data_IF_243310836056
#
_entry.id   IF_243310836056
#
_cell.length_a   1.000
_cell.length_b   1.000
_cell.length_c   1.000
_cell.angle_alpha   90.00
_cell.angle_beta   90.00
_cell.angle_gamma   90.00
#
_symmetry.space_group_name_H-M   'P 1'
#
loop_
_entity.id
_entity.type
_entity.pdbx_description
1 polymer ?
#
# COMPACT_ATOMS: atom_id res chain seq x y z
N UNK A 1 5.99 -54.17 16.14
CA UNK A 1 7.32 -54.90 15.64
C UNK A 1 8.13 -53.67 14.87
N UNK A 2 9.51 -54.06 16.44
CA UNK A 2 10.34 -52.45 15.90
C UNK A 2 11.18 -53.42 14.95
N UNK A 3 11.53 -52.36 13.50
CA UNK A 3 11.95 -52.77 12.07
C UNK A 3 13.47 -52.33 12.39
N UNK A 4 14.38 -52.50 13.37
CA UNK A 4 16.14 -52.05 12.87
C UNK A 4 16.87 -52.08 11.79
N UNK A 5 16.04 -51.13 10.81
CA UNK A 5 16.64 -51.74 9.00
C UNK A 5 17.70 -50.17 9.18
N UNK A 6 18.99 -50.41 9.08
CA UNK A 6 19.87 -49.66 9.09
C UNK A 6 19.65 -49.32 6.98
N UNK A 7 19.38 -48.65 6.88
CA UNK A 7 19.70 -48.02 5.00
C UNK A 7 20.72 -47.89 5.00
N UNK A 8 21.47 -47.96 4.10
CA UNK A 8 22.87 -47.86 3.43
C UNK A 8 22.71 -46.68 3.01
N UNK A 9 23.53 -46.18 2.91
CA UNK A 9 23.60 -44.45 2.57
C UNK A 9 24.35 -44.45 1.11
N UNK A 10 24.61 -45.12 0.49
CA UNK A 10 25.78 -45.30 -0.94
C UNK A 10 24.46 -45.92 -1.99
N UNK A 11 23.55 -45.80 -1.88
CA UNK A 11 23.11 -47.05 -3.13
C UNK A 11 23.14 -45.96 -4.25
N UNK A 12 23.24 -46.51 -5.47
CA UNK A 12 23.29 -45.41 -6.47
C UNK A 12 21.78 -46.02 -7.17
N UNK A 13 20.84 -44.45 -7.16
CA UNK A 13 20.08 -44.49 -8.35
C UNK A 13 20.11 -43.87 -9.13
N UNK A 14 19.36 -44.42 -10.70
CA UNK A 14 19.29 -43.24 -11.57
C UNK A 14 18.01 -42.69 -11.64
N UNK A 15 17.79 -41.04 -11.11
CA UNK A 15 16.97 -40.36 -11.02
C UNK A 15 17.22 -39.02 -11.74
N UNK A 16 16.15 -38.76 -12.65
CA UNK A 16 15.82 -37.15 -13.23
C UNK A 16 15.26 -36.43 -12.66
N UNK A 17 15.77 -35.12 -12.79
CA UNK A 17 15.58 -33.90 -11.59
C UNK A 17 13.95 -33.54 -12.06
N UNK A 18 13.67 -33.81 -12.89
CA UNK A 18 12.48 -33.52 -13.70
C UNK A 18 11.44 -34.84 -13.01
N UNK A 19 12.07 -35.80 -12.91
CA UNK A 19 10.67 -37.13 -11.99
C UNK A 19 11.25 -36.64 -10.95
N UNK A 20 11.83 -36.26 -9.55
CA UNK A 20 11.82 -35.71 -8.55
C UNK A 20 11.48 -34.76 -7.78
N UNK A 21 10.70 -33.69 -8.74
CA UNK A 21 9.62 -32.63 -8.20
C UNK A 21 8.50 -33.01 -8.70
N UNK A 22 7.56 -33.46 -7.03
CA UNK A 22 6.49 -33.41 -7.79
C UNK A 22 5.55 -32.15 -9.04
N UNK A 23 4.81 -33.21 -9.52
CA UNK A 23 3.69 -32.35 -10.71
C UNK A 23 2.86 -31.23 -10.11
N UNK A 24 2.27 -31.62 -8.85
CA UNK A 24 1.74 -30.05 -8.23
C UNK A 24 2.47 -29.15 -7.34
N UNK A 25 4.25 -29.23 -7.15
CA UNK A 25 4.88 -28.16 -6.86
C UNK A 25 4.68 -26.96 -7.23
N UNK A 26 4.75 -26.02 -6.22
CA UNK A 26 5.03 -24.27 -6.43
C UNK A 26 5.50 -24.39 -7.62
N UNK A 27 6.82 -24.35 -7.79
CA UNK A 27 8.00 -23.44 -8.22
C UNK A 27 7.20 -24.37 -10.10
N UNK A 28 6.86 -25.39 -10.10
CA UNK A 28 6.11 -25.56 -11.51
C UNK A 28 5.25 -24.95 -12.09
N UNK A 29 4.31 -24.78 -11.02
CA UNK A 29 3.36 -23.66 -10.99
C UNK A 29 3.49 -22.47 -11.38
N UNK A 30 4.43 -21.59 -11.26
CA UNK A 30 5.16 -20.84 -11.45
C UNK A 30 5.95 -20.53 -12.54
N UNK A 31 6.49 -22.14 -12.88
CA UNK A 31 7.17 -21.79 -14.19
C UNK A 31 6.20 -21.84 -15.47
N UNK A 32 5.35 -22.39 -15.47
CA UNK A 32 4.02 -22.47 -16.69
C UNK A 32 3.24 -21.45 -16.65
N UNK A 33 3.12 -20.25 -15.58
CA UNK A 33 2.28 -19.58 -14.93
C UNK A 33 2.44 -17.84 -16.07
N UNK A 34 3.95 -17.88 -15.87
CA UNK A 34 4.85 -17.05 -16.86
C UNK A 34 5.93 -17.50 -18.02
N UNK A 35 6.40 -16.71 -18.91
CA UNK A 35 7.51 -17.04 -19.72
C UNK A 35 8.28 -16.19 -18.89
N UNK A 36 9.79 -16.90 -18.28
CA UNK A 36 10.73 -15.62 -17.72
C UNK A 36 11.63 -14.97 -18.90
N UNK A 37 11.61 -15.44 -19.82
CA UNK A 37 12.42 -15.26 -21.21
C UNK A 37 12.26 -13.49 -20.69
N UNK A 38 11.39 -13.20 -20.97
CA UNK A 38 10.84 -11.71 -20.97
C UNK A 38 11.50 -10.70 -20.14
N UNK A 39 12.51 -11.32 -18.94
CA UNK A 39 13.68 -10.93 -18.18
C UNK A 39 14.32 -9.70 -19.29
N UNK A 40 14.86 -10.92 -20.16
CA UNK A 40 15.60 -10.26 -20.79
C UNK A 40 15.62 -9.06 -21.32
N UNK A 41 14.31 -8.68 -21.82
CA UNK A 41 13.49 -7.49 -22.97
C UNK A 41 13.86 -6.33 -21.32
N UNK A 42 14.40 -6.76 -20.32
CA UNK A 42 13.85 -5.78 -19.26
C UNK A 42 15.47 -5.25 -18.72
N UNK A 43 16.64 -5.98 -18.96
CA UNK A 43 18.40 -6.08 -18.87
C UNK A 43 18.96 -6.02 -19.41
N UNK A 44 19.02 -6.45 -21.47
CA UNK A 44 19.63 -6.42 -22.25
C UNK A 44 20.43 -5.18 -22.42
N UNK A 45 19.65 -3.94 -22.13
CA UNK A 45 20.52 -2.64 -22.26
C UNK A 45 21.50 -2.59 -21.36
N UNK A 46 21.18 -3.40 -20.00
CA UNK A 46 22.59 -3.27 -18.61
C UNK A 46 23.88 -4.10 -19.05
N UNK A 47 23.73 -5.16 -20.49
CA UNK A 47 24.63 -5.85 -20.69
C UNK A 47 25.66 -5.41 -21.73
N UNK A 48 26.71 -5.77 -21.84
CA UNK A 48 27.80 -5.54 -22.96
C UNK A 48 27.67 -6.52 -24.09
N UNK A 49 27.24 -6.47 -25.34
CA UNK A 49 27.32 -7.22 -26.07
C UNK A 49 28.38 -8.10 -26.55
N UNK A 50 29.50 -7.45 -26.98
CA UNK A 50 30.70 -7.60 -26.85
C UNK A 50 32.35 -7.97 -26.17
N UNK A 51 32.09 -7.42 -24.96
CA UNK A 51 33.18 -7.15 -24.04
C UNK A 51 32.96 -7.72 -22.24
N UNK A 52 33.94 -8.57 -22.29
CA UNK A 52 33.89 -8.27 -20.50
C UNK A 52 33.71 -10.32 -20.42
N UNK A 53 33.82 -10.53 -18.98
CA UNK A 53 33.85 -11.95 -18.78
C UNK A 53 31.64 -12.17 -18.91
N UNK A 54 31.69 -13.27 -19.68
CA UNK A 54 30.05 -14.11 -19.22
C UNK A 54 30.07 -14.12 -17.95
N UNK A 55 28.89 -13.27 -18.20
CA UNK A 55 27.61 -12.77 -16.96
C UNK A 55 26.87 -14.29 -16.44
N UNK A 56 26.48 -14.22 -15.05
CA UNK A 56 25.52 -15.01 -15.14
C UNK A 56 23.75 -15.19 -15.60
N UNK A 57 23.52 -15.82 -15.85
CA UNK A 57 22.13 -15.88 -16.82
C UNK A 57 21.27 -14.39 -15.38
N UNK A 58 20.29 -13.63 -16.26
CA UNK A 58 19.55 -12.85 -15.59
C UNK A 58 18.68 -13.26 -15.03
N UNK A 59 18.14 -14.17 -16.01
CA UNK A 59 16.79 -15.10 -15.54
C UNK A 59 17.06 -15.69 -14.07
N UNK A 60 18.08 -16.36 -14.06
CA UNK A 60 18.71 -17.20 -13.26
C UNK A 60 18.55 -16.34 -11.79
N UNK A 61 19.19 -15.13 -11.88
CA UNK A 61 19.73 -14.10 -11.00
C UNK A 61 18.02 -13.90 -10.46
N UNK A 62 17.36 -13.50 -11.08
CA UNK A 62 15.82 -12.99 -10.73
C UNK A 62 14.99 -14.31 -9.99
N UNK A 63 15.05 -15.57 -10.95
CA UNK A 63 14.96 -16.77 -10.05
C UNK A 63 15.14 -17.03 -8.69
N UNK A 64 16.85 -17.06 -8.33
CA UNK A 64 17.35 -17.08 -7.00
C UNK A 64 16.25 -15.79 -6.16
N UNK A 65 16.50 -14.76 -6.45
CA UNK A 65 15.68 -13.89 -5.82
C UNK A 65 14.22 -13.89 -5.12
N UNK A 66 13.68 -14.49 -6.60
CA UNK A 66 11.97 -14.97 -6.25
C UNK A 66 12.08 -15.86 -4.96
N UNK A 67 12.44 -16.69 -5.62
CA UNK A 67 13.18 -17.94 -4.41
C UNK A 67 13.00 -17.36 -3.07
N UNK A 68 13.93 -16.50 -2.63
CA UNK A 68 13.86 -15.94 -1.81
C UNK A 68 12.89 -14.88 -0.80
N UNK A 69 12.13 -14.99 -1.74
CA UNK A 69 10.81 -13.40 -1.61
C UNK A 69 9.60 -14.86 -1.30
N UNK A 70 9.35 -15.78 -2.00
CA UNK A 70 8.33 -17.07 -2.26
C UNK A 70 8.45 -17.78 -0.87
N UNK A 71 9.54 -17.80 -0.39
CA UNK A 71 9.53 -18.25 1.11
C UNK A 71 10.18 -17.83 1.94
N UNK A 72 10.27 -16.47 2.31
CA UNK A 72 10.58 -15.81 3.12
C UNK A 72 11.91 -16.08 3.58
N UNK A 73 12.64 -16.46 2.82
CA UNK A 73 14.37 -16.56 3.14
C UNK A 73 14.86 -15.44 3.84
N UNK A 74 15.66 -15.21 5.27
CA UNK A 74 15.85 -14.00 5.00
C UNK A 74 16.79 -13.48 4.34
N UNK A 75 17.59 -13.79 4.36
CA UNK A 75 18.83 -13.55 3.46
C UNK A 75 19.89 -14.49 1.86
N UNK A 76 20.29 -13.55 1.18
CA UNK A 76 20.72 -14.05 -0.62
C UNK A 76 21.69 -15.53 0.57
N UNK A 77 22.69 -15.10 1.67
CA UNK A 77 23.69 -16.26 1.96
C UNK A 77 22.65 -17.43 2.18
N UNK A 78 21.85 -17.40 2.74
CA UNK A 78 20.65 -18.64 3.08
C UNK A 78 20.02 -19.09 2.02
N UNK A 79 19.59 -17.88 1.21
CA UNK A 79 18.51 -18.95 -0.35
C UNK A 79 20.00 -19.47 -0.89
N UNK A 80 20.86 -19.25 -1.19
CA UNK A 80 22.56 -20.24 -1.98
C UNK A 80 22.32 -21.40 -1.11
N UNK A 81 22.19 -21.36 0.32
CA UNK A 81 22.56 -22.75 0.70
C UNK A 81 20.95 -23.22 0.77
N UNK A 82 20.03 -22.91 1.31
CA UNK A 82 18.77 -23.62 0.43
C UNK A 82 18.93 -23.81 -0.89
N UNK A 83 19.16 -23.37 -1.80
CA UNK A 83 19.32 -23.95 -3.64
C UNK A 83 20.21 -25.05 -3.21
N UNK A 84 21.50 -25.28 -2.80
CA UNK A 84 21.84 -26.29 -2.71
C UNK A 84 21.84 -27.73 -2.56
N UNK A 85 20.73 -27.59 -1.25
CA UNK A 85 20.49 -28.44 -1.10
C UNK A 85 19.04 -28.98 -0.92
N UNK A 86 17.85 -27.66 -1.91
CA UNK A 86 16.93 -28.56 -2.59
C UNK A 86 16.77 -28.43 -3.79
N UNK A 87 16.12 -30.11 -4.38
CA UNK A 87 16.07 -30.68 -5.64
C UNK A 87 14.98 -29.45 -6.63
N UNK A 88 14.16 -28.87 -5.90
CA UNK A 88 13.22 -28.25 -6.33
C UNK A 88 13.73 -26.75 -6.78
N UNK A 89 14.50 -26.02 -6.25
CA UNK A 89 15.14 -25.03 -6.21
C UNK A 89 16.09 -24.93 -6.98
N UNK A 90 16.86 -26.42 -7.48
CA UNK A 90 17.69 -26.25 -8.25
C UNK A 90 17.14 -26.56 -9.49
N UNK A 91 16.27 -27.38 -9.50
CA UNK A 91 14.78 -27.33 -10.93
C UNK A 91 14.72 -26.34 -11.98
N UNK A 92 14.53 -25.71 -10.68
CA UNK A 92 13.65 -23.88 -11.01
C UNK A 92 14.39 -23.45 -12.11
N UNK A 93 16.15 -23.60 -11.00
CA UNK A 93 16.81 -22.69 -11.71
C UNK A 93 17.60 -23.28 -12.96
N UNK A 94 17.30 -24.75 -13.26
CA UNK A 94 17.75 -25.41 -14.26
C UNK A 94 19.46 -25.99 -14.01
N UNK A 95 19.71 -25.99 -12.76
CA UNK A 95 20.88 -26.59 -12.12
C UNK A 95 20.80 -28.27 -11.95
N UNK A 96 21.70 -28.60 -12.21
CA UNK A 96 22.14 -29.94 -12.25
C UNK A 96 22.35 -30.02 -10.36
N UNK A 97 22.54 -31.48 -9.94
CA UNK A 97 22.42 -31.57 -8.65
C UNK A 97 24.32 -31.34 -7.91
N UNK A 98 25.13 -31.76 -9.23
CA UNK A 98 26.72 -31.24 -8.99
C UNK A 98 27.33 -29.74 -9.31
N UNK A 99 26.22 -29.34 -9.92
CA UNK A 99 26.55 -27.90 -10.51
C UNK A 99 26.87 -26.77 -9.48
N UNK A 100 27.97 -26.05 -9.66
CA UNK A 100 27.88 -25.09 -8.63
C UNK A 100 27.05 -24.12 -9.04
N UNK A 101 26.12 -23.24 -8.00
CA UNK A 101 25.12 -22.39 -7.92
C UNK A 101 25.87 -21.17 -8.20
N UNK A 102 25.67 -19.71 -8.59
CA UNK A 102 25.61 -18.61 -8.36
C UNK A 102 26.29 -18.42 -6.49
N UNK A 103 27.66 -17.82 -6.32
CA UNK A 103 27.43 -17.26 -5.18
C UNK A 103 26.75 -15.46 -4.59
N UNK A 104 26.24 -15.79 -3.87
CA UNK A 104 25.52 -14.53 -3.11
C UNK A 104 25.45 -13.46 -2.86
N UNK A 105 27.08 -13.23 -3.08
CA UNK A 105 27.65 -11.71 -3.68
C UNK A 105 27.17 -11.04 -4.98
N UNK A 106 27.71 -12.07 -5.61
CA UNK A 106 27.12 -11.67 -7.26
C UNK A 106 25.80 -11.56 -7.89
N UNK A 107 24.70 -12.20 -7.26
CA UNK A 107 23.24 -11.78 -6.63
C UNK A 107 23.38 -10.57 -6.55
N UNK A 108 23.83 -10.23 -4.83
CA UNK A 108 23.82 -8.54 -4.40
C UNK A 108 23.96 -7.85 -5.22
N UNK A 109 25.75 -7.90 -5.79
CA UNK A 109 26.05 -6.94 -6.50
C UNK A 109 25.28 -6.84 -8.18
N UNK A 110 24.51 -7.37 -8.28
CA UNK A 110 23.93 -7.56 -9.95
C UNK A 110 22.60 -6.50 -9.46
N UNK A 111 22.12 -7.06 -8.41
CA UNK A 111 20.31 -6.37 -7.62
C UNK A 111 21.24 -4.86 -7.13
N UNK A 112 22.11 -4.62 -6.59
CA UNK A 112 22.76 -3.58 -6.07
C UNK A 112 23.22 -2.17 -7.02
N UNK A 113 24.07 -2.53 -8.10
CA UNK A 113 24.47 -2.20 -9.19
C UNK A 113 23.82 -2.30 -10.50
N UNK A 114 23.26 -3.16 -10.96
CA UNK A 114 23.13 -2.85 -12.75
C UNK A 114 21.49 -2.98 -12.37
N UNK A 115 20.64 -3.52 -11.82
CA UNK A 115 19.56 -3.77 -11.57
C UNK A 115 18.65 -2.30 -10.80
N UNK A 116 18.29 -1.53 -11.75
CA UNK A 116 17.49 -0.24 -11.22
C UNK A 116 16.38 -0.93 -10.60
N UNK A 117 15.86 0.60 -9.98
CA UNK A 117 14.53 0.29 -9.59
C UNK A 117 13.29 0.30 -10.64
N UNK A 118 14.01 1.01 -11.80
CA UNK A 118 13.11 1.20 -12.95
C UNK A 118 12.62 -0.74 -13.58
N UNK A 119 13.79 -1.25 -13.64
CA UNK A 119 13.85 -2.65 -13.50
C UNK A 119 13.07 -3.66 -12.98
N UNK A 120 12.89 -3.59 -11.65
CA UNK A 120 12.02 -3.76 -10.60
C UNK A 120 10.71 -3.69 -10.96
N UNK A 121 10.57 -2.22 -10.97
CA UNK A 121 9.18 -1.94 -11.66
C UNK A 121 8.59 -2.79 -12.74
N UNK A 122 9.52 -2.87 -14.04
CA UNK A 122 8.92 -3.41 -15.20
C UNK A 122 8.62 -5.43 -14.75
N UNK A 123 9.02 -5.50 -13.95
CA UNK A 123 9.22 -7.14 -13.47
C UNK A 123 7.63 -7.32 -13.04
N UNK A 124 7.56 -5.83 -11.66
CA UNK A 124 6.47 -5.88 -10.78
C UNK A 124 5.27 -6.19 -12.11
N UNK A 125 5.01 -4.79 -13.09
CA UNK A 125 4.03 -4.46 -14.09
C UNK A 125 3.81 -5.63 -15.16
N UNK A 126 5.02 -6.30 -15.63
CA UNK A 126 4.57 -7.38 -16.64
C UNK A 126 3.74 -8.62 -15.50
N UNK A 127 4.27 -9.37 -14.18
CA UNK A 127 3.54 -10.06 -13.48
C UNK A 127 2.28 -9.27 -13.32
N UNK A 128 1.78 -8.48 -12.84
CA UNK A 128 0.30 -7.65 -13.09
C UNK A 128 -0.35 -7.97 -14.59
N UNK A 129 0.79 -7.24 -15.17
CA UNK A 129 -0.46 -7.86 -16.82
C UNK A 129 -0.37 -8.90 -17.22
N UNK A 130 0.10 -9.62 -16.69
CA UNK A 130 -0.17 -11.21 -16.88
C UNK A 130 -1.16 -11.56 -16.06
N UNK A 131 -1.17 -11.29 -15.16
CA UNK A 131 -2.96 -11.71 -14.19
C UNK A 131 -3.76 -10.64 -14.89
N UNK A 132 -4.23 -9.38 -15.50
CA UNK A 132 -4.69 -9.23 -16.20
C UNK A 132 -5.36 -9.38 -17.24
N UNK A 133 -4.22 -9.95 -18.45
CA UNK A 133 -4.50 -10.57 -19.21
C UNK A 133 -5.41 -12.15 -18.78
N UNK A 134 -4.91 -12.67 -18.17
CA UNK A 134 -5.87 -13.68 -17.65
C UNK A 134 -7.21 -13.33 -16.62
N UNK A 135 -7.76 -12.37 -16.91
CA UNK A 135 -8.56 -11.80 -16.57
C UNK A 135 -8.74 -11.83 -14.85
N UNK A 136 -7.90 -11.72 -14.40
CA UNK A 136 -7.73 -12.13 -12.77
C UNK A 136 -8.01 -11.09 -11.84
N UNK A 137 -7.95 -9.88 -13.09
CA UNK A 137 -7.93 -8.81 -12.26
C UNK A 137 -9.39 -7.70 -12.02
N UNK A 138 -9.65 -7.07 -10.79
CA UNK A 138 -11.18 -6.85 -10.82
C UNK A 138 -10.53 -5.36 -9.64
N UNK A 139 -9.66 -4.51 -10.53
CA UNK A 139 -9.28 -3.09 -9.58
C UNK A 139 -10.81 -2.01 -9.99
N UNK A 140 -12.30 -2.53 -10.36
CA UNK A 140 -13.26 -1.39 -10.31
C UNK A 140 -13.21 -0.89 -8.61
N UNK A 141 -12.89 -1.78 -7.69
CA UNK A 141 -12.92 -1.33 -6.51
C UNK A 141 -11.68 -1.59 -5.67
N UNK A 142 -11.07 -0.47 -5.20
CA UNK A 142 -9.56 -1.05 -4.85
C UNK A 142 -9.46 -0.67 -3.43
N UNK A 143 -8.76 -0.92 -2.59
CA UNK A 143 -8.29 -0.92 -0.87
C UNK A 143 -6.96 -0.68 -0.73
N UNK A 144 -6.84 0.94 -0.14
CA UNK A 144 -5.59 1.22 0.07
C UNK A 144 -5.14 1.48 1.49
N UNK A 145 -3.91 1.24 2.01
CA UNK A 145 -3.82 1.22 3.18
C UNK A 145 -2.14 0.97 3.27
N UNK A 146 -1.47 1.81 4.46
CA UNK A 146 -0.37 1.67 5.38
C UNK A 146 0.12 0.42 5.66
N UNK A 147 1.75 0.17 5.83
CA UNK A 147 1.81 -0.90 6.78
C UNK A 147 3.35 -0.46 6.82
N UNK A 148 3.33 -0.50 8.31
CA UNK A 148 5.17 -0.70 8.91
C UNK A 148 5.91 -1.87 8.79
N UNK A 149 6.95 -1.11 8.17
CA UNK A 149 8.33 -2.67 8.19
C UNK A 149 9.09 -1.80 9.31
N UNK A 150 9.58 -2.36 10.38
CA UNK A 150 11.30 -2.56 11.07
C UNK A 150 12.38 -2.00 10.36
N UNK A 151 12.64 -1.22 10.27
CA UNK A 151 13.50 -0.74 9.90
C UNK A 151 15.12 -1.65 10.55
N UNK A 152 16.39 -1.81 10.01
CA UNK A 152 17.35 -2.26 9.87
C UNK A 152 18.47 -1.24 11.41
N UNK A 153 18.09 -0.54 12.10
CA UNK A 153 18.21 0.52 12.83
C UNK A 153 17.80 0.30 14.08
N UNK A 154 18.94 0.97 15.10
CA UNK A 154 19.40 0.83 15.85
C UNK A 154 18.69 1.89 17.30
N UNK A 155 17.73 1.80 18.04
CA UNK A 155 16.64 2.34 18.46
C UNK A 155 17.59 3.83 19.24
N UNK A 156 18.80 2.88 19.90
CA UNK A 156 19.58 4.03 20.80
C UNK A 156 20.35 4.91 20.17
N UNK A 157 20.78 4.67 18.48
CA UNK A 157 21.54 5.12 17.97
C UNK A 157 20.31 6.26 17.15
N UNK A 158 20.14 7.28 17.66
CA UNK A 158 19.66 9.06 17.25
C UNK A 158 20.40 9.92 17.35
N UNK A 159 19.45 10.80 16.52
CA UNK A 159 19.81 12.29 16.66
C UNK A 159 19.03 13.24 16.41
N UNK A 160 18.30 14.08 16.63
CA UNK A 160 18.06 15.33 16.46
C UNK A 160 18.35 16.05 15.23
N UNK A 161 17.31 16.56 13.81
CA UNK A 161 17.14 16.69 12.92
C UNK A 161 16.72 17.68 12.71
N UNK A 162 16.82 18.73 12.27
CA UNK A 162 15.97 19.91 11.67
C UNK A 162 15.25 19.61 10.20
N UNK A 163 14.43 19.51 10.05
CA UNK A 163 13.99 19.03 8.39
C UNK A 163 12.81 20.28 8.00
N UNK A 164 13.09 20.87 6.85
CA UNK A 164 11.72 21.24 5.77
C UNK A 164 10.38 20.75 6.70
N UNK A 165 9.65 21.68 6.92
CA UNK A 165 8.13 21.05 6.54
C UNK A 165 7.78 20.81 5.10
N UNK A 166 7.26 19.69 4.92
CA UNK A 166 7.01 19.26 3.36
C UNK A 166 5.82 19.94 2.85
N UNK A 167 5.91 21.13 1.98
CA UNK A 167 5.17 21.60 1.31
C UNK A 167 3.85 20.65 1.27
N UNK A 168 2.65 21.07 1.25
CA UNK A 168 1.80 20.17 1.20
C UNK A 168 1.46 20.19 -0.46
N UNK A 169 0.89 19.28 -1.81
CA UNK A 169 0.82 19.11 -2.99
C UNK A 169 -0.07 19.71 -3.42
N UNK A 170 -1.43 20.43 -2.74
CA UNK A 170 -2.35 20.69 -2.56
C UNK A 170 -2.57 22.50 -2.29
N UNK A 171 -1.24 22.68 -1.28
CA UNK A 171 -1.37 24.56 -0.46
C UNK A 171 -1.38 25.55 -2.10
N UNK A 172 -0.67 25.17 -3.26
CA UNK A 172 -1.21 26.24 -4.17
C UNK A 172 -2.92 26.36 -4.54
N UNK A 173 -3.40 25.37 -4.71
CA UNK A 173 -5.08 25.20 -5.34
C UNK A 173 -5.80 25.52 -4.00
N UNK A 174 -5.09 25.15 -2.44
CA UNK A 174 -6.17 25.61 -1.61
C UNK A 174 -6.17 27.17 -1.37
N UNK A 175 -4.70 28.17 -1.15
CA UNK A 175 -4.35 28.93 -1.39
C UNK A 175 -5.36 29.93 -2.31
N UNK A 176 -5.54 29.31 -3.31
CA UNK A 176 -6.44 29.77 -4.40
C UNK A 176 -8.19 29.94 -4.11
N UNK A 177 -8.39 29.09 -3.63
CA UNK A 177 -9.58 28.45 -3.07
C UNK A 177 -9.84 29.43 -2.28
N UNK A 178 -9.12 29.63 -1.39
CA UNK A 178 -9.63 30.31 -0.08
C UNK A 178 -9.28 31.94 -0.23
N UNK A 179 -8.85 32.28 -1.22
CA UNK A 179 -8.90 33.40 -1.51
C UNK A 179 -9.83 34.00 -2.53
N UNK A 180 -10.61 33.31 -2.88
CA UNK A 180 -11.92 32.78 -3.68
C UNK A 180 -13.27 33.17 -2.87
N UNK A 181 -12.87 32.64 -1.85
CA UNK A 181 -14.13 32.36 -0.50
C UNK A 181 -13.49 33.33 0.44
N UNK A 182 -12.61 34.27 0.27
CA UNK A 182 -12.29 35.66 1.15
C UNK A 182 -13.39 36.83 0.20
N UNK A 183 -13.33 36.96 -1.07
CA UNK A 183 -13.33 37.22 -2.04
C UNK A 183 -14.85 37.79 -2.09
N UNK A 184 -15.35 36.71 -1.78
CA UNK A 184 -16.82 35.82 -1.82
C UNK A 184 -17.63 36.89 -0.46
N UNK A 185 -17.36 36.62 0.64
CA UNK A 185 -17.38 37.07 1.74
C UNK A 185 -16.51 38.78 2.22
N UNK A 186 -16.38 39.07 1.07
CA UNK A 186 -15.79 40.98 1.20
C UNK A 186 -14.63 40.99 1.99
N UNK A 187 -13.82 39.83 2.04
CA UNK A 187 -12.45 39.81 2.93
C UNK A 187 -11.53 40.13 1.51
N UNK A 188 -10.20 40.95 2.11
CA UNK A 188 -8.87 40.88 1.83
C UNK A 188 -8.41 39.71 1.38
N UNK A 189 -8.00 39.27 0.54
CA UNK A 189 -7.26 37.96 0.02
C UNK A 189 -5.78 37.81 0.73
N UNK A 190 -5.24 36.65 0.76
CA UNK A 190 -3.81 36.57 1.68
C UNK A 190 -3.06 36.93 0.27
N UNK A 191 -1.99 37.86 0.41
CA UNK A 191 -0.83 38.20 -0.56
C UNK A 191 0.02 36.44 -0.22
N UNK A 192 0.37 36.09 -1.61
CA UNK A 192 1.11 34.97 -1.98
C UNK A 192 2.24 34.94 -1.00
N UNK A 193 2.63 36.30 -0.97
CA UNK A 193 4.05 35.82 -0.45
C UNK A 193 4.48 35.62 1.08
N UNK A 194 3.17 35.92 1.83
CA UNK A 194 2.95 35.60 2.98
C UNK A 194 2.81 34.22 3.00
N UNK A 195 3.50 32.91 3.01
CA UNK A 195 2.99 31.95 3.28
C UNK A 195 2.77 31.43 4.46
N UNK A 196 1.65 31.56 5.12
CA UNK A 196 1.26 30.71 6.37
C UNK A 196 1.55 28.98 6.74
N UNK A 197 2.00 28.88 5.28
CA UNK A 197 2.57 27.61 5.90
C UNK A 197 4.03 27.50 6.73
N UNK A 198 4.07 26.19 7.73
CA UNK A 198 5.08 26.71 8.97
C UNK A 198 6.18 25.76 8.02
N UNK A 199 6.78 27.41 7.16
CA UNK A 199 8.59 27.00 7.02
C UNK A 199 9.19 27.13 7.75
N UNK A 200 8.37 26.20 9.11
CA UNK A 200 9.35 26.22 10.24
C UNK A 200 10.26 24.94 9.87
N UNK A 201 11.61 24.41 10.19
CA UNK A 201 12.11 23.86 10.99
C UNK A 201 11.55 22.28 12.16
N UNK A 202 11.44 21.55 11.12
CA UNK A 202 10.27 20.73 11.89
C UNK A 202 11.87 19.90 12.29
N UNK A 203 12.05 19.37 14.51
CA UNK A 203 12.70 18.68 14.54
C UNK A 203 12.01 17.71 14.76
N UNK A 204 13.15 16.47 14.02
CA UNK A 204 12.91 15.17 14.14
C UNK A 204 13.75 14.18 14.36
N UNK A 205 13.01 13.14 15.09
CA UNK A 205 14.24 12.23 15.39
C UNK A 205 14.57 11.18 14.49
N UNK A 206 15.24 11.19 13.86
CA UNK A 206 16.54 10.32 12.71
C UNK A 206 17.73 9.41 13.40
N UNK A 207 17.37 8.10 13.04
CA UNK A 207 18.46 6.93 13.02
C UNK A 207 19.94 7.48 12.34
N UNK A 208 21.05 7.26 13.09
CA UNK A 208 22.06 7.62 12.53
C UNK A 208 22.72 6.34 11.94
N UNK A 209 22.16 5.17 11.72
CA UNK A 209 22.64 4.18 11.40
C UNK A 209 21.58 4.19 9.84
N UNK A 210 21.07 4.39 9.87
CA UNK A 210 19.70 4.39 8.77
C UNK A 210 18.86 5.84 8.73
N UNK A 211 19.21 7.22 8.08
CA UNK A 211 18.92 7.62 8.51
C UNK A 211 17.56 8.59 7.69
N UNK A 212 17.23 7.28 6.68
CA UNK A 212 16.10 7.81 5.52
C UNK A 212 14.53 6.92 6.51
N UNK A 213 15.06 6.36 7.88
CA UNK A 213 14.30 5.62 8.34
C UNK A 213 13.72 6.36 8.92
N UNK A 214 12.03 6.53 9.52
CA UNK A 214 11.20 7.10 10.30
C UNK A 214 11.17 6.74 11.89
N UNK A 215 10.65 7.67 13.38
CA UNK A 215 10.81 6.97 14.40
C UNK A 215 9.20 6.65 14.24
N UNK A 216 8.63 5.54 13.91
CA UNK A 216 7.41 4.89 14.27
C UNK A 216 7.23 4.59 16.10
N UNK A 217 6.02 5.54 16.69
CA UNK A 217 4.96 4.67 17.81
C UNK A 217 4.01 4.61 17.43
N UNK A 218 3.43 4.12 18.19
CA UNK A 218 1.96 2.91 18.13
C UNK A 218 1.98 2.99 20.07
N UNK A 219 1.41 3.74 20.54
CA UNK A 219 1.19 3.46 21.97
C UNK A 219 2.27 3.69 22.61
N UNK A 220 2.41 3.91 24.33
CA UNK A 220 3.61 4.18 25.15
C UNK A 220 5.05 2.78 24.71
N UNK A 221 4.07 1.94 24.48
CA UNK A 221 5.22 0.41 24.18
C UNK A 221 5.83 0.08 22.56
N UNK A 222 5.22 0.87 22.07
CA UNK A 222 6.01 0.27 20.93
C UNK A 222 6.83 1.13 20.05
N UNK A 223 7.90 1.25 20.14
CA UNK A 223 8.66 2.18 19.29
C UNK A 223 9.83 1.58 18.87
N UNK A 224 9.43 2.04 17.22
CA UNK A 224 11.29 1.58 16.95
C UNK A 224 11.40 2.55 15.36
N UNK A 225 12.89 2.35 14.85
CA UNK A 225 12.71 2.69 13.28
C UNK A 225 11.94 2.37 11.94
N UNK A 226 11.08 2.84 11.47
CA UNK A 226 10.74 1.89 10.21
C UNK A 226 10.44 2.90 9.16
N UNK A 227 10.03 1.92 8.01
CA UNK A 227 9.84 1.92 7.06
C UNK A 227 8.02 2.12 7.00
N UNK A 228 7.16 2.67 5.78
CA UNK A 228 5.91 2.18 5.89
C UNK A 228 5.89 2.16 4.15
N UNK A 229 5.16 1.04 3.97
CA UNK A 229 4.47 0.50 2.65
C UNK A 229 3.03 0.93 2.42
N UNK A 230 2.84 2.13 2.12
CA UNK A 230 1.58 2.79 0.95
C UNK A 230 1.18 1.77 0.02
N UNK A 231 0.54 0.65 0.39
CA UNK A 231 -0.49 -0.11 -0.68
C UNK A 231 -1.82 -0.01 -1.56
N UNK A 232 -1.97 -0.43 -2.56
CA UNK A 232 -3.13 -0.60 -2.93
C UNK A 232 -3.65 -2.18 -3.98
N UNK A 233 -4.42 -2.63 -3.06
CA UNK A 233 -5.04 -3.72 -3.48
C UNK A 233 -6.30 -4.02 -4.63
N UNK A 234 -6.74 -4.86 -5.09
CA UNK A 234 -8.08 -5.25 -5.62
C UNK A 234 -8.52 -6.02 -5.02
N UNK A 235 -10.62 -6.42 -5.46
CA UNK A 235 -11.04 -7.26 -4.36
C UNK A 235 -10.23 -8.65 -4.33
N UNK A 236 -9.72 -9.18 -5.30
CA UNK A 236 -8.76 -10.38 -5.22
C UNK A 236 -7.95 -10.76 -4.90
N UNK A 237 -7.15 -9.24 -4.05
CA UNK A 237 -5.82 -9.03 -3.38
C UNK A 237 -4.53 -9.12 -4.38
N UNK A 238 -4.61 -8.85 -5.72
CA UNK A 238 -3.29 -8.53 -6.21
C UNK A 238 -3.25 -7.23 -5.93
N UNK A 239 -2.00 -7.15 -5.98
CA UNK A 239 -1.36 -5.93 -5.16
C UNK A 239 -1.12 -5.15 -6.57
N UNK A 240 -1.77 -3.93 -6.27
CA UNK A 240 -1.76 -2.87 -7.93
C UNK A 240 -0.75 -2.20 -8.05
N UNK A 241 -0.48 -1.35 -7.16
CA UNK A 241 0.85 -0.75 -6.53
C UNK A 241 1.66 -0.53 -5.21
N UNK A 242 2.04 0.12 -5.20
CA UNK A 242 2.98 0.47 -3.40
C UNK A 242 4.04 1.67 -3.99
N UNK A 243 3.68 2.49 -2.61
CA UNK A 243 5.27 3.65 -2.27
C UNK A 243 5.48 3.53 -0.93
N UNK A 244 6.76 3.24 -0.87
CA UNK A 244 7.60 3.29 0.62
C UNK A 244 7.80 4.45 1.23
N UNK A 245 8.04 4.93 2.17
CA UNK A 245 8.45 6.50 3.03
C UNK A 245 8.83 6.13 4.45
N UNK A 246 9.11 6.93 4.73
CA UNK A 246 9.89 6.93 6.17
C UNK A 246 8.40 6.77 6.86
N UNK A 247 8.44 5.83 8.13
CA UNK A 247 7.65 5.56 8.65
C UNK A 247 7.00 6.51 9.76
N UNK A 248 7.15 8.01 9.60
CA UNK A 248 7.19 9.02 10.52
C UNK A 248 6.37 9.94 9.60
N UNK A 249 5.99 9.78 7.91
CA UNK A 249 5.43 10.43 6.95
C UNK A 249 3.52 9.83 7.42
N UNK A 250 3.16 10.87 7.27
CA UNK A 250 1.58 10.20 8.07
C UNK A 250 1.09 9.85 6.43
N UNK A 251 0.03 8.93 6.20
CA UNK A 251 -0.36 8.59 5.13
C UNK A 251 -1.35 9.23 4.37
N UNK A 252 -1.64 10.15 4.17
CA UNK A 252 -2.18 11.68 3.60
C UNK A 252 -1.08 12.24 2.87
N UNK A 253 0.11 11.84 3.06
CA UNK A 253 1.37 12.55 1.89
C UNK A 253 1.75 11.31 1.33
N UNK A 254 1.64 10.26 1.07
CA UNK A 254 1.76 9.14 0.29
C UNK A 254 0.95 8.94 -0.88
N UNK A 255 -0.37 9.81 -0.51
CA UNK A 255 -1.83 9.13 -1.27
C UNK A 255 -1.47 9.98 -2.55
N UNK A 256 -1.03 11.04 -2.81
CA UNK A 256 -1.26 11.62 -4.23
C UNK A 256 -0.03 10.82 -5.04
N UNK A 257 0.90 10.48 -4.65
CA UNK A 257 2.01 10.08 -5.78
C UNK A 257 1.25 8.31 -6.06
N UNK A 258 0.43 7.45 -5.07
CA UNK A 258 0.34 6.22 -5.11
C UNK A 258 -1.34 6.07 -5.98
N UNK A 259 -2.28 7.20 -5.49
CA UNK A 259 -3.39 7.33 -6.13
C UNK A 259 -3.11 7.21 -7.64
N UNK A 260 -2.11 8.76 -8.16
CA UNK A 260 -2.03 9.02 -9.29
C UNK A 260 -1.22 7.68 -10.14
N UNK A 261 -0.70 7.22 -9.53
CA UNK A 261 -0.16 5.95 -10.18
C UNK A 261 -0.77 5.44 -10.71
N UNK A 262 -1.46 4.51 -9.90
CA UNK A 262 -2.85 3.25 -9.78
C UNK A 262 -3.64 3.88 -10.68
N UNK A 263 -4.23 5.27 -10.49
CA UNK A 263 -5.43 5.45 -11.42
C UNK A 263 -5.41 5.65 -12.94
N UNK A 264 -4.12 6.15 -13.16
CA UNK A 264 -3.45 6.54 -14.76
C UNK A 264 -3.27 4.59 -15.14
N UNK A 265 -2.33 3.28 -14.26
CA UNK A 265 -2.20 2.28 -14.56
C UNK A 265 -4.31 1.66 -14.60
N UNK A 266 -4.98 2.33 -13.96
CA UNK A 266 -6.20 1.35 -13.80
C UNK A 266 -7.34 2.37 -14.25
N UNK A 267 -7.72 2.68 -15.27
CA UNK A 267 -8.67 4.02 -14.95
C UNK A 267 -10.43 3.39 -14.92
N UNK A 268 -10.26 2.14 -14.68
CA UNK A 268 -12.05 1.41 -14.54
C UNK A 268 -12.08 1.97 -12.97
N UNK A 269 -11.00 2.14 -12.27
CA UNK A 269 -11.19 2.03 -10.92
C UNK A 269 -12.63 3.00 -10.46
N UNK A 270 -13.27 2.65 -9.97
CA UNK A 270 -14.41 3.31 -9.25
C UNK A 270 -14.50 3.90 -7.61
N UNK A 271 -13.86 3.06 -6.98
CA UNK A 271 -14.50 2.95 -5.86
C UNK A 271 -12.99 2.82 -5.07
N UNK A 272 -12.22 3.67 -4.07
CA UNK A 272 -11.52 3.95 -3.26
C UNK A 272 -11.53 3.59 -1.81
N UNK A 273 -11.20 2.60 -1.44
CA UNK A 273 -11.89 2.21 0.07
C UNK A 273 -10.41 2.29 0.76
N UNK A 274 -10.22 3.02 2.28
CA UNK A 274 -9.39 3.22 2.75
C UNK A 274 -9.59 3.39 4.50
N UNK A 275 -8.57 3.71 5.34
CA UNK A 275 -8.73 3.97 6.42
C UNK A 275 -9.25 5.53 7.32
N UNK A 276 -9.51 5.50 8.10
CA UNK A 276 -9.62 6.94 9.01
C UNK A 276 -8.42 7.55 8.54
N UNK A 277 -7.18 7.23 8.48
CA UNK A 277 -5.99 7.92 8.24
C UNK A 277 -6.38 9.22 7.33
N UNK A 278 -6.65 8.71 6.12
CA UNK A 278 -6.74 9.05 4.89
C UNK A 278 -8.14 10.23 4.93
N UNK A 279 -8.62 9.97 5.75
CA UNK A 279 -10.20 10.69 5.66
C UNK A 279 -9.92 12.14 6.15
N UNK A 280 -8.79 13.03 4.89
CA UNK A 280 -8.87 14.43 5.08
C UNK A 280 -9.94 15.56 3.73
N UNK A 281 -10.05 16.10 4.22
CA UNK A 281 -10.66 17.26 3.13
C UNK A 281 -10.55 17.01 1.33
N UNK A 282 -8.89 17.40 1.37
CA UNK A 282 -7.93 16.91 0.20
C UNK A 282 -8.41 16.10 -0.52
N UNK A 283 -8.04 14.59 0.43
CA UNK A 283 -8.37 13.84 -0.28
C UNK A 283 -9.65 13.22 -0.67
N UNK A 284 -10.57 13.29 -0.17
CA UNK A 284 -12.28 13.41 -0.52
C UNK A 284 -12.22 14.09 -1.77
N UNK A 285 -12.26 15.47 -1.51
CA UNK A 285 -12.41 16.13 -3.00
C UNK A 285 -11.24 15.88 -4.23
N UNK A 286 -10.46 15.31 -3.99
CA UNK A 286 -9.44 15.00 -5.29
C UNK A 286 -10.27 13.55 -5.86
N UNK A 287 -10.96 12.72 -4.75
CA UNK A 287 -10.92 11.48 -5.50
C UNK A 287 -12.47 11.90 -6.20
N UNK A 288 -13.48 12.13 -5.40
CA UNK A 288 -15.01 13.13 -6.21
C UNK A 288 -14.71 13.77 -7.37
N UNK A 289 -13.78 14.89 -7.37
CA UNK A 289 -13.72 15.55 -8.60
C UNK A 289 -12.96 14.59 -9.84
N UNK A 290 -12.46 13.47 -9.38
CA UNK A 290 -12.04 12.83 -10.61
C UNK A 290 -12.84 11.47 -10.96
N UNK A 291 -14.16 11.54 -10.36
CA UNK A 291 -16.10 11.09 -10.82
C UNK A 291 -15.81 9.28 -9.82
N UNK A 292 -14.69 9.48 -8.69
CA UNK A 292 -14.93 8.34 -8.09
C UNK A 292 -15.25 8.62 -6.05
N UNK A 293 -15.89 7.39 -5.98
CA UNK A 293 -16.39 7.26 -4.88
C UNK A 293 -15.27 6.63 -3.92
N UNK A 294 -15.06 7.93 -2.59
CA UNK A 294 -14.25 7.59 -1.33
C UNK A 294 -14.67 6.49 -0.50
N UNK A 295 -14.65 5.56 -0.01
CA UNK A 295 -15.43 4.35 0.78
C UNK A 295 -14.70 4.70 2.28
N UNK A 296 -14.70 5.07 3.48
CA UNK A 296 -14.43 5.73 4.39
C UNK A 296 -14.96 5.61 5.62
N UNK A 297 -14.31 5.17 6.69
CA UNK A 297 -15.28 5.27 7.98
C UNK A 297 -15.63 5.77 8.60
N UNK A 298 -16.20 6.30 9.76
CA UNK A 298 -16.84 7.07 10.30
C UNK A 298 -15.76 7.73 10.93
N UNK A 299 -15.53 9.11 11.13
CA UNK A 299 -14.38 9.69 12.09
C UNK A 299 -14.88 10.42 13.33
N UNK A 300 -15.08 10.06 14.60
CA UNK A 300 -15.14 10.84 15.43
C UNK A 300 -14.67 12.15 15.65
N UNK A 301 -15.57 13.22 15.37
CA UNK A 301 -15.12 14.68 16.00
C UNK A 301 -14.59 14.52 16.91
N UNK A 302 -13.58 15.61 17.43
CA UNK A 302 -12.72 15.93 18.77
C UNK A 302 -13.41 16.70 19.36
N UNK A 303 -14.25 16.21 20.30
CA UNK A 303 -14.86 17.08 21.12
C UNK A 303 -14.13 17.16 22.66
N UNK A 304 -14.13 18.26 22.93
CA UNK A 304 -13.48 18.74 24.84
C UNK A 304 -14.53 17.97 25.56
N UNK A 305 -14.36 17.00 26.68
CA UNK A 305 -15.11 16.66 27.60
C UNK A 305 -15.93 17.74 28.26
N UNK A 306 -17.07 16.91 28.59
CA UNK A 306 -18.12 18.30 29.05
C UNK A 306 -18.45 19.34 28.06
N UNK A 307 -18.09 19.60 26.74
CA UNK A 307 -18.50 20.15 25.94
C UNK A 307 -19.71 19.82 25.23
N UNK A 308 -20.86 20.42 24.52
CA UNK A 308 -21.29 20.22 23.07
C UNK A 308 -20.75 19.20 22.31
N UNK A 309 -21.41 18.14 21.63
CA UNK A 309 -21.02 17.70 20.48
C UNK A 309 -20.82 18.09 19.46
N UNK A 310 -20.59 18.24 18.18
CA UNK A 310 -19.98 19.06 17.23
C UNK A 310 -21.94 19.00 16.24
N UNK A 311 -22.52 17.49 16.18
CA UNK A 311 -23.47 17.53 15.88
C UNK A 311 -24.57 18.14 16.19
N UNK A 312 -24.53 18.74 17.43
CA UNK A 312 -25.50 19.98 18.13
C UNK A 312 -25.63 21.91 17.06
N UNK A 313 -24.39 21.77 16.56
CA UNK A 313 -24.19 22.86 15.83
C UNK A 313 -24.83 22.67 14.33
N UNK A 314 -25.78 22.81 13.74
CA UNK A 314 -26.51 22.94 12.85
C UNK A 314 -25.60 24.13 11.90
N UNK A 315 -25.14 23.56 10.16
CA UNK A 315 -24.75 24.57 9.35
C UNK A 315 -25.80 24.85 8.87
N UNK A 316 -26.49 26.06 8.51
CA UNK A 316 -27.12 26.89 7.26
C UNK A 316 -26.68 27.50 6.21
N UNK A 317 -26.44 26.34 5.00
CA UNK A 317 -25.81 26.74 3.74
C UNK A 317 -26.43 27.60 3.12
N UNK A 318 -27.47 28.29 3.23
CA UNK A 318 -28.17 29.22 2.36
C UNK A 318 -27.93 30.37 3.20
N UNK A 319 -28.00 30.64 4.41
CA UNK A 319 -28.25 31.87 5.06
C UNK A 319 -26.72 31.94 5.28
N UNK A 320 -25.55 30.72 5.09
CA UNK A 320 -24.07 31.01 5.62
C UNK A 320 -23.49 31.47 7.06
N UNK A 321 -24.69 30.48 7.89
CA UNK A 321 -24.72 30.88 9.51
C UNK A 321 -24.69 29.29 9.78
N UNK A 322 -23.32 29.23 11.23
CA UNK A 322 -23.61 28.10 12.21
C UNK A 322 -25.09 28.22 13.33
N UNK A 323 -26.16 27.60 13.95
CA UNK A 323 -26.84 27.60 14.69
C UNK A 323 -26.34 26.64 15.59
N UNK A 324 -26.43 27.30 17.25
CA UNK A 324 -25.66 26.72 17.84
C UNK A 324 -27.14 26.05 18.72
N UNK A 325 -26.86 24.91 19.66
CA UNK A 325 -27.86 24.39 20.30
C UNK A 325 -28.95 25.14 21.27
N UNK A 326 -28.67 26.42 21.53
CA UNK A 326 -29.83 27.63 22.44
C UNK A 326 -29.92 28.44 20.77
N UNK A 327 -30.47 28.00 19.31
CA UNK A 327 -31.16 28.57 18.75
C UNK A 327 -30.53 29.93 18.38
N UNK A 328 -29.00 29.90 18.85
CA UNK A 328 -28.41 31.56 18.25
C UNK A 328 -27.54 31.11 17.30
N UNK A 329 -27.80 32.28 16.14
CA UNK A 329 -26.52 32.37 14.92
C UNK A 329 -25.52 32.74 15.19
N UNK A 330 -24.77 32.37 14.45
CA UNK A 330 -23.22 32.26 14.58
C UNK A 330 -22.69 32.39 13.02
N UNK A 331 -22.78 34.50 12.40
CA UNK A 331 -22.43 34.01 11.19
C UNK A 331 -21.09 34.33 10.96
N UNK A 332 -20.72 33.91 9.52
CA UNK A 332 -19.46 33.98 9.08
C UNK A 332 -18.29 35.21 9.67
N UNK A 333 -17.29 34.81 9.71
CA UNK A 333 -16.32 35.33 10.68
C UNK A 333 -15.24 36.28 9.56
N UNK A 334 -14.40 35.09 9.29
CA UNK A 334 -13.12 35.33 8.30
C UNK A 334 -12.94 33.51 7.83
N UNK A 335 -11.95 33.69 6.82
CA UNK A 335 -11.59 32.18 6.65
C UNK A 335 -10.00 32.21 6.89
N UNK A 336 -9.29 31.39 7.46
CA UNK A 336 -8.18 31.27 7.98
C UNK A 336 -6.94 30.54 6.80
N UNK A 337 -5.97 30.86 6.75
CA UNK A 337 -4.93 30.25 6.14
C UNK A 337 -5.10 28.66 5.72
N UNK A 338 -5.70 27.96 6.99
CA UNK A 338 -5.49 26.58 6.91
C UNK A 338 -6.91 26.01 6.28
N UNK A 339 -7.69 27.34 5.43
CA UNK A 339 -8.88 26.70 4.59
C UNK A 339 -10.26 26.82 5.56
N UNK A 340 -10.31 26.68 6.84
CA UNK A 340 -11.44 26.72 7.67
C UNK A 340 -12.30 28.06 7.91
N UNK A 341 -13.34 28.40 7.27
CA UNK A 341 -14.29 29.23 7.58
C UNK A 341 -14.58 29.48 9.56
N UNK A 342 -14.47 30.33 9.79
CA UNK A 342 -14.58 30.78 11.03
C UNK A 342 -15.91 31.47 11.62
N UNK A 343 -17.16 30.67 11.96
CA UNK A 343 -18.78 31.22 12.73
C UNK A 343 -18.26 31.65 14.11
N UNK A 344 -18.59 33.03 14.36
CA UNK A 344 -18.43 33.32 15.71
C UNK A 344 -20.12 33.77 15.99
N UNK A 345 -19.88 33.64 17.47
CA UNK A 345 -21.34 34.13 18.17
C UNK A 345 -20.88 35.30 18.60
N UNK A 346 -22.09 36.20 19.01
CA UNK A 346 -22.26 37.17 19.28
C UNK A 346 -21.54 37.50 20.85
N UNK A 347 -20.49 37.88 21.31
CA UNK A 347 -20.31 38.42 22.46
C UNK A 347 -21.66 38.26 23.65
N UNK A 348 -22.85 39.34 23.53
CA UNK A 348 -23.66 39.37 24.59
C UNK A 348 -25.02 37.85 24.40
N UNK A 349 -24.64 37.57 23.30
CA UNK A 349 -25.68 36.02 22.99
C UNK A 349 -25.04 35.18 23.88
N UNK A 350 -23.93 34.80 24.20
CA UNK A 350 -22.96 33.82 24.94
C UNK A 350 -22.90 34.31 26.83
N UNK A 351 -22.50 35.49 26.67
CA UNK A 351 -22.50 35.93 28.04
C UNK A 351 -23.96 35.92 28.81
N UNK A 352 -24.94 35.98 27.92
CA UNK A 352 -26.36 36.00 28.74
C UNK A 352 -26.86 34.21 28.81
N UNK A 353 -25.89 33.58 27.78
CA UNK A 353 -26.53 31.98 28.10
C UNK A 353 -26.17 30.87 29.11
N UNK A 354 -27.01 30.52 29.35
CA UNK A 354 -27.20 29.61 30.70
C UNK A 354 -25.97 28.28 30.26
N UNK A 355 -26.45 27.69 28.76
CA UNK A 355 -25.44 26.43 28.94
C UNK A 355 -24.05 27.07 28.27
N UNK A 356 -23.52 28.41 28.29
CA UNK A 356 -22.03 28.50 28.32
C UNK A 356 -20.98 27.09 28.01
N UNK A 357 -21.15 27.29 29.73
CA UNK A 357 -20.14 26.36 30.43
C UNK A 357 -19.92 24.83 29.82
N UNK A 358 -20.87 24.86 28.95
CA UNK A 358 -20.68 23.47 27.79
C UNK A 358 -20.51 23.39 26.26
N UNK A 359 -20.00 24.93 26.31
CA UNK A 359 -20.09 25.62 24.61
C UNK A 359 -18.50 26.29 24.24
N UNK A 360 -18.29 26.74 25.26
CA UNK A 360 -16.95 27.81 25.70
C UNK A 360 -16.25 28.12 26.65
N UNK A 361 -15.26 28.35 26.94
CA UNK A 361 -14.23 28.95 27.75
C UNK A 361 -13.52 30.02 27.79
N UNK A 362 -14.26 30.26 26.51
CA UNK A 362 -13.68 31.62 25.94
C UNK A 362 -13.58 32.70 26.83
N UNK A 363 -12.76 34.10 26.96
CA UNK A 363 -12.62 35.12 28.42
C UNK A 363 -14.10 35.85 27.59
N UNK A 364 -13.56 35.90 26.15
CA UNK A 364 -14.80 37.13 25.42
C UNK A 364 -15.97 36.65 25.53
N UNK A 365 -16.52 35.62 26.14
CA UNK A 365 -17.46 34.82 26.16
C UNK A 365 -18.02 34.66 24.76
N UNK A 366 -17.05 34.14 23.83
CA UNK A 366 -17.24 34.21 22.47
C UNK A 366 -17.26 32.43 21.72
N UNK A 367 -18.20 31.80 21.20
CA UNK A 367 -17.89 30.74 20.78
C UNK A 367 -17.29 30.74 19.15
N UNK A 368 -16.45 29.60 18.79
CA UNK A 368 -15.76 29.84 17.46
C UNK A 368 -16.51 28.11 17.02
N UNK A 369 -17.50 28.10 15.82
CA UNK A 369 -17.46 26.88 15.34
C UNK A 369 -16.45 27.49 13.60
N UNK A 370 -15.83 25.94 13.41
CA UNK A 370 -14.99 25.78 12.66
C UNK A 370 -15.55 24.63 10.98
N UNK A 371 -15.34 25.13 9.80
CA UNK A 371 -15.76 24.39 8.69
C UNK A 371 -14.92 24.67 7.64
N UNK A 372 -14.17 23.20 7.13
CA UNK A 372 -13.50 23.79 6.08
C UNK A 372 -13.81 24.13 4.80
N UNK A 373 -13.46 24.53 3.67
CA UNK A 373 -14.06 25.43 2.74
C UNK A 373 -14.57 23.84 1.80
N UNK A 374 -13.39 23.12 2.44
CA UNK A 374 -14.29 21.61 1.24
C UNK A 374 -14.59 20.26 2.02
N UNK A 375 -15.63 21.05 3.49
CA UNK A 375 -16.15 19.97 4.13
C UNK A 375 -17.63 19.24 2.94
N UNK A 376 -17.80 20.26 2.33
CA UNK A 376 -18.89 19.26 1.83
C UNK A 376 -18.07 18.31 1.16
N UNK A 377 -17.45 17.77 0.76
CA UNK A 377 -16.40 16.70 0.09
C UNK A 377 -16.55 15.71 1.17
N UNK A 378 -16.29 16.05 2.32
CA UNK A 378 -16.18 15.17 3.75
C UNK A 378 -17.62 14.21 3.81
N UNK A 379 -18.94 15.62 3.68
CA UNK A 379 -20.25 15.22 3.76
C UNK A 379 -20.66 14.50 2.99
N UNK A 380 -19.83 14.68 1.56
CA UNK A 380 -20.10 13.46 0.15
C UNK A 380 -19.90 12.24 0.63
N UNK A 381 -18.10 12.26 1.36
CA UNK A 381 -18.00 10.52 1.54
C UNK A 381 -18.48 9.97 2.96
N UNK A 382 -19.40 10.98 3.74
CA UNK A 382 -19.98 10.39 4.75
C UNK A 382 -21.70 9.90 4.54
N UNK A 383 -22.02 10.29 3.21
CA UNK A 383 -23.35 10.12 2.48
C UNK A 383 -22.84 8.58 1.67
N UNK A 384 -21.81 8.45 1.25
CA UNK A 384 -21.21 7.56 0.48
C UNK A 384 -21.18 6.08 1.42
N UNK A 385 -20.72 6.34 2.37
CA UNK A 385 -20.52 5.54 3.69
C UNK A 385 -21.48 4.81 3.90
N UNK A 386 -22.99 5.28 4.32
CA UNK A 386 -24.01 5.12 4.34
C UNK A 386 -24.70 4.16 3.02
N UNK A 387 -24.41 4.55 1.91
CA UNK A 387 -24.48 3.91 0.77
C UNK A 387 -24.54 2.31 0.83
N UNK A 388 -25.29 1.45 0.33
CA UNK A 388 -25.48 -0.33 0.19
C UNK A 388 -23.45 -0.53 -0.32
N UNK A 389 -23.47 0.48 -1.75
CA UNK A 389 -22.07 0.23 -1.90
C UNK A 389 -20.70 0.65 -1.02
N UNK A 390 -20.79 1.71 -0.49
CA UNK A 390 -19.96 2.15 0.30
C UNK A 390 -19.73 0.91 2.00
N UNK A 391 -20.69 0.65 1.85
CA UNK A 391 -21.03 -0.18 3.21
C UNK A 391 -20.41 -2.12 2.63
N UNK A 392 -20.79 -2.42 1.75
CA UNK A 392 -20.37 -3.92 1.20
C UNK A 392 -18.42 -3.47 0.96
N UNK A 393 -18.45 -2.05 0.41
CA UNK A 393 -16.50 -2.00 0.09
C UNK A 393 -15.73 -2.08 1.32
N UNK A 394 -16.41 -1.17 2.33
CA UNK A 394 -15.66 -1.25 3.31
C UNK A 394 -16.12 -2.86 4.48
N UNK A 395 -16.67 -3.35 4.13
CA UNK A 395 -16.30 -4.83 4.94
C UNK A 395 -15.87 -5.86 4.58
N UNK A 396 -15.08 -5.38 2.68
CA UNK A 396 -14.24 -6.32 2.11
C UNK A 396 -12.77 -5.81 2.83
N UNK A 397 -12.24 -4.70 3.41
CA UNK A 397 -11.29 -4.31 3.78
C UNK A 397 -10.76 -5.18 4.52
N UNK A 398 -11.03 -5.92 5.46
CA UNK A 398 -10.95 -6.99 6.39
C UNK A 398 -9.88 -8.19 5.81
N UNK A 399 -10.72 -8.74 4.57
CA UNK A 399 -10.78 -9.72 3.63
C UNK A 399 -9.32 -9.40 2.65
N UNK A 400 -9.39 -8.21 1.97
CA UNK A 400 -8.19 -7.87 1.17
C UNK A 400 -6.89 -7.10 1.56
N UNK A 401 -6.87 -5.53 1.89
CA UNK A 401 -5.52 -5.14 2.24
C UNK A 401 -5.02 -5.63 3.54
N UNK A 402 -5.73 -5.89 4.87
CA UNK A 402 -5.20 -6.22 5.87
C UNK A 402 -4.96 -7.68 5.45
N UNK A 403 -5.72 -8.31 5.07
CA UNK A 403 -5.13 -9.83 4.90
C UNK A 403 -3.99 -9.72 4.08
N UNK A 404 -3.94 -9.10 2.86
CA UNK A 404 -2.28 -8.71 1.79
C UNK A 404 -1.39 -8.79 3.34
N UNK A 405 -1.59 -7.59 4.01
CA UNK A 405 -0.97 -7.35 5.24
C UNK A 405 -0.19 -8.61 5.78
N UNK A 406 -1.35 -8.94 6.21
CA UNK A 406 -1.05 -10.14 7.13
C UNK A 406 0.01 -11.09 6.39
N UNK A 407 -0.46 -11.85 4.95
CA UNK A 407 0.60 -12.74 4.72
C UNK A 407 1.45 -11.76 3.82
N UNK A 408 2.04 -10.41 3.96
CA UNK A 408 3.92 -10.34 3.56
C UNK A 408 4.33 -10.49 4.81
N UNK A 409 3.73 -10.18 5.91
CA UNK A 409 3.95 -10.05 7.19
C UNK A 409 4.83 -11.81 8.05
N UNK A 410 3.39 -12.52 7.64
CA UNK A 410 3.84 -13.77 8.38
C UNK A 410 4.30 -14.84 6.82
N UNK A 411 4.04 -14.96 5.70
CA UNK A 411 4.63 -15.97 5.03
C UNK A 411 5.72 -15.52 4.03
N UNK A 412 5.85 -13.89 3.99
CA UNK A 412 6.76 -13.53 3.44
C UNK A 412 8.01 -12.79 3.99
N UNK A 413 7.69 -12.60 5.22
CA UNK A 413 9.03 -12.36 6.11
C UNK A 413 9.25 -10.19 6.35
N UNK A 414 7.98 -10.05 6.04
CA UNK A 414 7.89 -8.52 5.68
C UNK A 414 8.08 -7.34 6.64
N UNK A 415 7.67 -8.27 8.53
CA UNK A 415 8.36 -7.62 9.21
C UNK A 415 9.56 -6.48 9.45
N UNK A 416 10.52 -6.93 9.23
CA UNK A 416 11.53 -6.25 9.28
C UNK A 416 12.32 -6.19 8.00
N UNK A 417 12.97 -5.36 7.65
CA UNK A 417 13.73 -4.99 6.62
C UNK A 417 15.21 -5.35 6.73
N UNK A 418 16.60 -6.12 5.82
CA UNK A 418 17.65 -6.05 6.28
C UNK A 418 18.21 -5.53 5.46
N UNK A 419 17.85 -4.24 4.99
CA UNK A 419 18.34 -3.24 4.14
C UNK A 419 18.22 -1.57 4.39
N UNK A 420 18.93 -1.02 4.18
CA UNK A 420 18.95 0.48 4.14
C UNK A 420 18.56 1.58 3.42
N UNK A 421 18.44 2.34 3.51
CA UNK A 421 17.47 3.48 2.88
C UNK A 421 16.90 3.22 1.75
N UNK A 422 15.79 4.33 1.75
CA UNK A 422 14.47 4.05 1.04
C UNK A 422 14.25 3.58 -0.07
N UNK A 423 15.76 3.99 -1.19
CA UNK A 423 15.55 3.48 -2.26
C UNK A 423 15.70 1.76 -2.46
N UNK A 424 16.54 1.20 -1.12
CA UNK A 424 16.46 -0.40 -1.38
C UNK A 424 15.23 -1.04 -0.67
N UNK A 425 15.04 -0.60 0.56
CA UNK A 425 13.85 -0.75 1.13
C UNK A 425 12.32 -1.01 -0.30
N UNK A 426 12.23 0.25 -0.95
CA UNK A 426 11.14 0.17 -1.97
C UNK A 426 11.61 -1.19 -3.00
N UNK A 427 12.47 -1.07 -3.73
CA UNK A 427 12.92 -2.37 -4.46
C UNK A 427 12.75 -3.34 -3.99
N UNK A 428 13.06 -4.05 -2.71
CA UNK A 428 12.90 -4.65 -1.79
C UNK A 428 11.76 -5.11 -1.55
N UNK A 429 10.42 -4.37 -1.25
CA UNK A 429 8.67 -4.15 -0.57
C UNK A 429 8.51 -4.78 -2.49
N UNK A 430 8.92 -4.62 -3.60
CA UNK A 430 7.89 -4.32 -4.44
C UNK A 430 8.70 -5.60 -5.48
N UNK A 431 10.13 -6.09 -4.98
CA UNK A 431 9.99 -7.61 -5.27
C UNK A 431 9.32 -8.75 -4.34
N UNK A 432 8.92 -8.42 -3.04
CA UNK A 432 7.73 -8.97 -2.63
C UNK A 432 6.38 -9.41 -2.75
N UNK A 433 6.19 -8.38 -3.23
CA UNK A 433 4.57 -7.97 -3.45
C UNK A 433 4.82 -8.62 -4.98
N UNK A 434 5.33 -8.38 -6.05
CA UNK A 434 5.76 -9.03 -7.03
C UNK A 434 5.66 -10.84 -6.74
N UNK A 435 6.42 -11.36 -6.10
CA UNK A 435 6.64 -12.74 -5.39
C UNK A 435 5.04 -13.09 -5.25
N UNK A 436 4.34 -12.18 -4.23
CA UNK A 436 3.25 -12.67 -4.01
C UNK A 436 2.13 -12.73 -5.08
N UNK A 437 2.24 -11.51 -6.04
CA UNK A 437 1.27 -11.64 -7.06
C UNK A 437 1.41 -12.89 -7.65
N UNK A 438 2.86 -12.90 -8.00
CA UNK A 438 2.94 -14.11 -9.57
C UNK A 438 2.47 -15.66 -8.37
N UNK A 439 2.43 -15.57 -7.28
CA UNK A 439 2.53 -17.36 -6.29
C UNK A 439 1.10 -17.11 -6.55
N UNK A 440 0.15 -15.93 -6.32
CA UNK A 440 -1.25 -15.76 -7.09
C UNK A 440 -1.88 -16.55 -8.02
N UNK A 441 -1.27 -15.61 -9.05
CA UNK A 441 -1.47 -15.65 -10.69
C UNK A 441 -1.20 -17.42 -10.86
N UNK A 442 -0.19 -17.95 -10.35
CA UNK A 442 0.27 -19.35 -10.58
C UNK A 442 -0.56 -20.23 -10.05
N UNK A 443 -1.21 -19.91 -8.78
CA UNK A 443 -1.87 -21.06 -8.27
C UNK A 443 -3.20 -20.65 -8.85
N UNK A 444 -3.50 -19.78 -9.21
CA UNK A 444 -5.32 -19.95 -10.53
C UNK A 444 -5.26 -19.88 -11.84
N UNK A 445 -4.18 -19.52 -12.40
CA UNK A 445 -4.05 -20.73 -13.69
C UNK A 445 -4.17 -22.15 -13.79
N UNK A 446 -3.44 -22.81 -12.38
CA UNK A 446 -3.03 -24.21 -12.40
C UNK A 446 -4.60 -24.63 -11.81
N UNK A 447 -5.48 -23.74 -11.32
CA UNK A 447 -6.75 -24.55 -10.59
C UNK A 447 -7.71 -23.85 -11.92
N UNK A 448 -7.65 -23.11 -12.49
CA UNK A 448 -8.14 -22.57 -14.00
C UNK A 448 -8.15 -23.93 -14.80
N UNK A 449 -7.06 -24.29 -14.95
CA UNK A 449 -6.61 -25.47 -16.18
C UNK A 449 -7.03 -27.20 -15.24
N UNK A 450 -6.98 -27.51 -14.30
CA UNK A 450 -7.71 -28.47 -13.49
C UNK A 450 -8.88 -28.46 -13.36
N UNK A 451 -9.62 -27.34 -13.38
CA UNK A 451 -11.36 -27.45 -13.67
C UNK A 451 -11.55 -27.73 -14.66
N UNK A 452 -11.16 -27.43 -15.94
CA UNK A 452 -11.13 -27.67 -16.99
C UNK A 452 -11.02 -29.44 -17.70
N UNK A 453 -9.95 -29.53 -16.77
CA UNK A 453 -9.46 -31.02 -17.00
C UNK A 453 -10.84 -31.91 -16.24
N UNK A 454 -10.77 -31.49 -15.12
CA UNK A 454 -12.43 -32.54 -14.85
C UNK A 454 -13.40 -32.33 -15.41
N UNK A 455 -14.13 -31.19 -16.05
CA UNK A 455 -14.98 -31.22 -16.84
C UNK A 455 -15.02 -31.69 -18.13
N UNK A 456 -13.50 -31.57 -18.78
CA UNK A 456 -13.27 -32.29 -19.79
C UNK A 456 -13.59 -33.59 -19.71
N UNK A 457 -12.86 -34.50 -18.73
CA UNK A 457 -13.19 -35.71 -18.32
C UNK A 457 -14.50 -36.29 -17.88
N UNK A 458 -15.30 -35.79 -17.31
CA UNK A 458 -16.69 -35.49 -16.65
C UNK A 458 -17.63 -35.31 -18.24
N UNK A 459 -17.22 -34.93 -19.38
CA UNK A 459 -18.03 -34.79 -20.28
C UNK A 459 -17.80 -36.25 -21.33
N UNK A 460 -16.27 -36.89 -21.76
CA UNK A 460 -15.98 -37.86 -21.96
C UNK A 460 -16.56 -38.96 -21.30
N UNK A 461 -16.59 -39.07 -20.10
CA UNK A 461 -17.08 -40.28 -19.23
C UNK A 461 -18.55 -40.70 -19.66
N UNK A 462 -19.48 -38.93 -19.55
CA UNK A 462 -20.93 -39.06 -20.25
C UNK A 462 -21.17 -39.35 -21.45
N UNK A 463 -20.24 -39.13 -22.63
CA UNK A 463 -20.37 -39.70 -23.95
C UNK A 463 -20.46 -40.95 -24.28
N UNK A 464 -19.47 -41.59 -23.58
CA UNK A 464 -19.07 -43.25 -23.16
C UNK A 464 -20.01 -44.01 -23.09
N UNK A 465 -20.58 -43.76 -22.09
CA UNK A 465 -22.03 -44.17 -21.16
C UNK A 465 -23.02 -44.10 -22.07
N UNK A 466 -23.54 -42.29 -22.96
CA UNK A 466 -24.14 -42.52 -24.08
C UNK A 466 -23.78 -43.71 -25.11
N UNK A 467 -22.75 -43.89 -25.50
CA UNK A 467 -22.66 -44.66 -26.62
C UNK A 467 -22.52 -46.55 -25.86
N UNK A 468 -22.22 -46.46 -24.72
CA UNK A 468 -22.97 -47.92 -24.46
C UNK A 468 -23.98 -48.21 -24.27
N UNK A 469 -24.85 -47.34 -24.20
CA UNK A 469 -26.27 -47.57 -23.70
C UNK A 469 -27.18 -47.25 -24.80
N UNK A 470 -26.21 -47.10 -26.52
CA UNK A 470 -27.29 -47.05 -27.19
C UNK A 470 -27.10 -48.33 -28.45
N UNK A 471 -25.92 -49.25 -27.72
CA UNK A 471 -25.36 -50.57 -28.32
C UNK A 471 -26.41 -51.29 -27.70
#
# INVERSE_FOLDING_TARGET
>A
MLIKEKSERNPLEMVSLEGLVPQDHLLRKIDCAVDFTRIYDFVEDLYCADNGRPSVDPVVLFKMVLIQHLYGIPSLRRTVEEINMNIAYRWFLGYLLNEPVPHFATVSYNFRHRFSEDTIEKVFTWILFEAQKSGYLSPEVVFMDGTHIKANADINKKMKKAIPSAAKVYEEQLLKEINEDRRAHGKKPFDGNSGGGETGEREVTVSTTDPESGMFRKGDHKHCFAYEAHTVCDRHNFILDTVVTSGNVHDSVAFDALYEKVTRRFPQIRTVTMDAGYKTPWICKRIIDDGRLPSLPYKRPMTKKGFHEWYKYVYDEYLDIVICPEYKSLPYSTTNRKGYREYKSLCYQCEACQTRHLCTESRNCQKTVTRHIWEDYIEQAEDIRHSPQGKESYCLRSQTIERVFADAKEKYGMRYTPYRGLKRVSMWVRLKYAAMNLKKLAMWKWKAAHRQFFVAMSIAALKKNLCCAAA
#
